data_IF_923649768072
#
_entry.id   IF_923649768072
#
_cell.length_a   1.000
_cell.length_b   1.000
_cell.length_c   1.000
_cell.angle_alpha   90.00
_cell.angle_beta   90.00
_cell.angle_gamma   90.00
#
_symmetry.space_group_name_H-M   'P 1'
#
loop_
_entity.id
_entity.type
_entity.pdbx_description
1 polymer ?
#
# COMPACT_ATOMS: atom_id res chain seq x y z
N UNK A 1 -31.08 41.11 22.83
CA UNK A 1 -30.73 39.72 22.93
C UNK A 1 -29.31 39.15 22.31
N UNK A 2 -28.21 39.08 23.02
CA UNK A 2 -27.25 38.66 22.79
C UNK A 2 -27.08 37.55 22.36
N UNK A 3 -27.15 37.39 21.14
CA UNK A 3 -27.12 35.61 20.01
C UNK A 3 -25.33 35.06 21.04
N UNK A 4 -25.15 33.92 21.38
CA UNK A 4 -24.01 33.81 22.28
C UNK A 4 -23.20 33.36 21.48
N UNK A 5 -21.78 33.84 21.83
CA UNK A 5 -20.73 33.76 20.60
C UNK A 5 -19.79 32.59 20.52
N UNK A 6 -20.47 31.90 21.07
CA UNK A 6 -20.00 30.01 21.19
C UNK A 6 -19.78 29.17 19.85
N UNK A 7 -21.03 29.62 19.70
CA UNK A 7 -21.52 28.84 18.32
C UNK A 7 -20.88 29.22 16.95
N UNK A 8 -20.26 29.86 17.35
CA UNK A 8 -19.26 30.32 15.93
C UNK A 8 -17.99 29.80 15.78
N UNK A 9 -17.18 29.06 17.27
CA UNK A 9 -16.00 28.38 17.08
C UNK A 9 -15.94 27.18 16.61
N UNK A 10 -17.50 26.08 16.27
CA UNK A 10 -17.19 24.59 15.76
C UNK A 10 -17.64 24.98 15.12
N UNK A 11 -17.61 25.74 14.07
CA UNK A 11 -17.34 26.07 12.64
C UNK A 11 -16.34 25.70 11.58
N UNK A 12 -15.27 26.39 12.85
CA UNK A 12 -14.37 26.38 11.78
C UNK A 12 -12.65 25.50 11.98
N UNK A 13 -13.13 24.65 12.81
CA UNK A 13 -12.48 23.41 12.76
C UNK A 13 -12.60 22.67 11.80
N UNK A 14 -13.62 22.59 10.69
CA UNK A 14 -13.81 21.89 9.88
C UNK A 14 -13.29 21.98 8.28
N UNK A 15 -12.23 22.80 8.18
CA UNK A 15 -11.58 23.11 7.05
C UNK A 15 -10.03 22.88 6.88
N UNK A 16 -9.06 21.30 7.66
CA UNK A 16 -8.39 20.95 7.56
C UNK A 16 -8.33 19.99 6.95
N UNK A 17 -8.87 18.81 6.26
CA UNK A 17 -9.10 18.00 5.75
C UNK A 17 -9.76 17.86 4.34
N UNK A 18 -8.74 18.49 3.70
CA UNK A 18 -9.02 18.39 1.90
C UNK A 18 -8.71 16.42 1.83
N UNK A 19 -9.30 15.49 1.44
CA UNK A 19 -8.78 14.85 1.13
C UNK A 19 -8.35 14.60 -0.03
N UNK A 20 -6.96 14.36 -0.09
CA UNK A 20 -6.12 14.44 -1.55
C UNK A 20 -5.61 12.88 -1.75
N UNK A 21 -6.71 12.10 -1.80
CA UNK A 21 -6.40 10.43 -1.85
C UNK A 21 -7.58 10.23 -2.55
N UNK A 22 -7.90 11.13 -3.70
CA UNK A 22 -8.60 10.21 -4.97
C UNK A 22 -8.03 9.53 -6.06
N UNK A 23 -7.11 8.43 -5.58
CA UNK A 23 -6.24 7.87 -6.28
C UNK A 23 -6.73 7.66 -7.99
N UNK A 24 -8.02 7.79 -7.84
CA UNK A 24 -8.97 7.63 -9.04
C UNK A 24 -8.31 8.76 -10.09
N UNK A 25 -8.12 10.05 -9.33
CA UNK A 25 -8.09 11.48 -10.03
C UNK A 25 -6.42 11.77 -9.89
N UNK A 26 -5.71 11.03 -8.61
CA UNK A 26 -4.40 11.86 -8.75
C UNK A 26 -3.65 10.90 -9.74
N UNK A 27 -3.70 9.40 -9.91
CA UNK A 27 -2.70 8.81 -10.48
C UNK A 27 -2.52 8.84 -12.02
N UNK A 28 -3.16 8.99 -12.51
CA UNK A 28 -3.51 9.00 -14.05
C UNK A 28 -2.64 10.50 -14.76
N UNK A 29 -2.53 11.65 -13.70
CA UNK A 29 -1.83 12.56 -13.62
C UNK A 29 -0.06 12.33 -13.27
N UNK A 30 0.02 11.37 -12.56
CA UNK A 30 1.64 10.99 -12.45
C UNK A 30 2.22 10.39 -13.58
N UNK A 31 3.00 10.87 -14.28
CA UNK A 31 3.53 10.64 -15.70
C UNK A 31 4.68 10.04 -15.41
N UNK A 32 5.23 8.83 -15.99
CA UNK A 32 6.75 7.93 -15.94
C UNK A 32 7.77 9.05 -17.19
N UNK A 33 8.81 9.40 -16.56
CA UNK A 33 9.71 9.86 -17.37
C UNK A 33 9.48 11.91 -16.87
N UNK A 34 8.30 12.17 -16.77
CA UNK A 34 7.52 13.52 -16.85
C UNK A 34 7.79 13.96 -14.84
N UNK A 35 6.80 13.59 -13.97
CA UNK A 35 6.10 13.54 -13.24
C UNK A 35 7.58 13.86 -11.90
N UNK A 36 7.68 14.69 -11.43
CA UNK A 36 8.93 15.12 -10.36
C UNK A 36 8.26 14.59 -8.97
N UNK A 37 8.86 13.85 -8.29
CA UNK A 37 8.80 14.20 -6.43
C UNK A 37 8.13 14.72 -6.16
N UNK A 38 8.38 16.35 -5.94
CA UNK A 38 7.32 17.01 -5.50
C UNK A 38 5.80 17.35 -5.79
N UNK A 39 5.94 17.13 -7.37
CA UNK A 39 4.42 16.74 -7.90
C UNK A 39 3.84 15.55 -7.09
N UNK A 40 3.97 14.58 -7.50
CA UNK A 40 3.36 12.94 -6.53
C UNK A 40 3.60 13.14 -5.18
N UNK A 41 3.99 14.35 -4.40
CA UNK A 41 4.07 14.46 -2.95
C UNK A 41 2.85 15.70 -3.06
N UNK A 42 2.53 16.46 -3.78
CA UNK A 42 1.90 17.52 -3.66
C UNK A 42 0.20 17.15 -3.84
N UNK A 43 0.27 16.03 -4.50
CA UNK A 43 -0.92 15.44 -5.46
C UNK A 43 -1.79 14.32 -4.01
N UNK A 44 -0.73 12.96 -3.62
CA UNK A 44 -0.67 12.64 -2.96
C UNK A 44 0.26 12.34 -1.45
N UNK A 45 0.03 13.29 -1.38
CA UNK A 45 0.55 13.52 0.30
C UNK A 45 2.22 12.80 0.73
N UNK A 46 1.99 12.52 1.56
CA UNK A 46 3.72 11.70 2.11
C UNK A 46 3.22 10.42 1.75
N UNK A 47 4.34 9.56 1.57
CA UNK A 47 4.30 8.44 1.64
C UNK A 47 4.23 7.79 2.43
N UNK A 48 3.55 6.75 2.99
CA UNK A 48 3.68 5.92 4.08
C UNK A 48 4.83 5.12 4.42
N UNK A 49 5.32 5.02 3.52
CA UNK A 49 7.21 4.18 3.31
C UNK A 49 7.86 4.59 2.64
N UNK A 50 9.38 5.22 2.70
CA UNK A 50 10.42 5.41 1.67
C UNK A 50 11.40 4.14 2.08
N UNK A 51 11.22 3.06 0.27
CA UNK A 51 12.43 2.38 0.44
C UNK A 51 13.64 2.44 -0.47
N UNK A 52 14.52 3.05 0.05
CA UNK A 52 15.97 3.56 -0.44
C UNK A 52 17.13 2.57 -1.38
N UNK A 53 17.24 2.64 -2.63
CA UNK A 53 17.82 1.04 -2.95
C UNK A 53 19.40 2.26 -3.11
N UNK A 54 20.71 1.43 -3.58
CA UNK A 54 21.66 1.30 -3.27
C UNK A 54 21.96 2.55 -4.80
N UNK A 55 21.52 2.33 -5.37
CA UNK A 55 21.27 3.33 -6.88
C UNK A 55 21.09 4.57 -6.55
N UNK A 56 20.44 4.85 -5.44
CA UNK A 56 20.29 6.61 -5.34
C UNK A 56 18.97 6.80 -5.80
N UNK A 57 18.04 5.97 -6.45
CA UNK A 57 16.70 5.67 -6.77
C UNK A 57 15.80 5.59 -5.46
N UNK A 58 14.33 5.90 -5.45
CA UNK A 58 13.98 5.78 -4.06
C UNK A 58 12.47 4.79 -4.53
N UNK A 59 12.26 4.15 -3.68
CA UNK A 59 10.46 4.05 -4.07
C UNK A 59 9.75 4.21 -2.85
N UNK A 60 8.48 5.30 -3.46
CA UNK A 60 7.50 5.42 -2.33
C UNK A 60 6.24 4.77 -2.20
N UNK A 61 5.78 4.05 -0.83
CA UNK A 61 4.99 3.14 -0.80
C UNK A 61 3.55 4.39 -0.42
N UNK A 62 2.99 4.02 -1.58
CA UNK A 62 1.46 4.33 -1.12
C UNK A 62 0.07 3.10 -0.72
N UNK A 63 0.26 3.05 -0.19
CA UNK A 63 -0.87 1.61 0.46
C UNK A 63 -2.70 1.99 0.85
N UNK A 64 -3.45 1.15 0.37
CA UNK A 64 -4.79 1.84 1.36
C UNK A 64 -5.19 0.48 2.21
N UNK A 65 -4.25 -0.37 2.47
CA UNK A 65 -4.49 -1.09 3.47
C UNK A 65 -4.23 -0.89 4.85
N UNK A 66 -5.24 -1.00 5.87
CA UNK A 66 -6.07 -2.33 5.70
C UNK A 66 -7.76 -2.51 5.23
N UNK A 67 -7.79 -1.03 5.40
CA UNK A 67 -9.38 -0.81 4.47
C UNK A 67 -9.53 -0.92 2.73
N UNK A 68 -8.43 -0.57 1.87
CA UNK A 68 -8.79 -0.65 1.00
C UNK A 68 -7.83 -1.72 0.24
N UNK A 69 -7.97 -2.00 -1.14
CA UNK A 69 -7.35 -2.86 -1.79
C UNK A 69 -6.43 -2.81 -2.94
N UNK A 70 -5.37 -1.72 -2.76
CA UNK A 70 -4.34 -1.33 -3.58
C UNK A 70 -3.20 -0.83 -2.95
N UNK A 71 -1.97 -1.28 -2.99
CA UNK A 71 -0.63 -0.24 -2.80
C UNK A 71 -0.21 -0.30 -4.15
N UNK A 72 0.23 1.54 -3.98
CA UNK A 72 1.38 1.61 -5.11
C UNK A 72 2.43 2.22 -4.74
N UNK A 73 3.65 1.26 -5.15
CA UNK A 73 5.18 1.73 -5.26
C UNK A 73 5.11 2.57 -6.60
N UNK A 74 6.17 3.96 -6.09
CA UNK A 74 6.22 4.89 -6.91
C UNK A 74 7.83 4.91 -7.36
N UNK A 75 8.63 4.60 -7.95
CA UNK A 75 9.51 4.63 -8.25
C UNK A 75 9.87 5.82 -8.71
N UNK A 76 11.50 6.66 -8.43
CA UNK A 76 12.01 7.67 -8.68
C UNK A 76 13.59 7.45 -8.92
N UNK A 77 14.18 8.02 -9.92
CA UNK A 77 15.10 7.98 -10.50
C UNK A 77 16.20 9.12 -9.78
N UNK A 78 17.41 9.08 -9.74
CA UNK A 78 18.61 10.11 -8.89
C UNK A 78 17.87 11.68 -9.24
N UNK A 79 17.23 11.78 -10.20
CA UNK A 79 17.10 13.07 -10.89
C UNK A 79 15.81 13.67 -10.00
N UNK A 80 14.92 12.63 -8.93
CA UNK A 80 13.64 12.79 -8.64
C UNK A 80 12.26 12.71 -9.37
N UNK A 81 12.71 12.16 -10.75
CA UNK A 81 11.47 11.88 -11.40
C UNK A 81 10.83 10.40 -11.57
N UNK A 82 9.61 10.25 -11.68
CA UNK A 82 9.36 8.82 -11.65
C UNK A 82 9.61 8.31 -12.91
N UNK A 83 10.52 6.46 -11.71
CA UNK A 83 10.99 6.03 -13.44
C UNK A 83 9.79 5.06 -13.36
N UNK A 84 9.05 4.80 -12.77
CA UNK A 84 8.22 3.33 -12.41
C UNK A 84 6.96 3.60 -11.81
N UNK A 85 5.68 3.31 -11.84
CA UNK A 85 4.15 3.10 -10.71
C UNK A 85 3.90 1.87 -11.43
N UNK A 86 3.58 1.31 -9.94
CA UNK A 86 3.21 -0.40 -10.18
C UNK A 86 2.44 -0.23 -8.97
N UNK A 87 0.73 -0.44 -9.17
CA UNK A 87 -0.31 -1.35 -8.33
C UNK A 87 0.19 -2.57 -8.16
N UNK A 88 1.09 -2.68 -7.29
CA UNK A 88 1.70 -4.09 -6.78
C UNK A 88 0.76 -4.98 -5.90
N UNK A 89 -0.40 -4.91 -5.71
CA UNK A 89 -1.61 -6.15 -5.29
C UNK A 89 -2.54 -6.35 -5.92
N UNK A 90 -2.19 -7.13 -7.08
CA UNK A 90 -2.91 -7.35 -8.97
C UNK A 90 -2.04 -8.61 -9.19
N UNK A 91 -2.50 -9.25 -10.13
CA UNK A 91 -2.34 -10.30 -10.14
C UNK A 91 -1.08 -10.88 -10.85
N UNK A 92 -0.89 -9.74 -11.66
CA UNK A 92 0.79 -9.90 -12.28
C UNK A 92 1.36 -10.02 -11.37
N UNK A 93 1.71 -9.76 -10.09
CA UNK A 93 2.62 -9.39 -8.92
C UNK A 93 2.51 -10.44 -7.85
N UNK A 94 1.78 -10.94 -7.77
CA UNK A 94 1.58 -12.07 -7.16
C UNK A 94 2.83 -13.05 -7.22
N UNK A 95 3.09 -13.61 -8.25
CA UNK A 95 3.69 -14.40 -8.79
C UNK A 95 5.52 -14.53 -8.34
N UNK A 96 5.64 -13.16 -8.18
CA UNK A 96 6.22 -12.69 -7.20
C UNK A 96 7.24 -13.24 -6.13
N UNK A 97 6.03 -13.26 -5.58
CA UNK A 97 6.40 -13.89 -4.50
C UNK A 97 6.46 -15.64 -3.84
N UNK A 98 7.68 -15.91 -4.44
CA UNK A 98 8.37 -17.06 -4.38
C UNK A 98 9.05 -17.61 -3.15
N UNK A 99 8.78 -19.08 -2.92
CA UNK A 99 9.84 -19.47 -1.90
C UNK A 99 11.38 -18.55 -1.58
N UNK A 100 11.87 -19.31 -1.01
CA UNK A 100 12.99 -18.38 -0.13
C UNK A 100 13.16 -16.65 -0.40
N UNK A 101 12.07 -16.02 -0.74
CA UNK A 101 12.38 -14.91 -0.27
C UNK A 101 12.52 -14.49 1.45
N UNK A 102 12.74 -13.56 1.44
CA UNK A 102 13.07 -12.55 2.88
C UNK A 102 11.39 -11.94 3.74
N UNK A 103 11.03 -11.35 4.49
CA UNK A 103 10.38 -10.40 5.02
C UNK A 103 10.51 -9.00 4.30
N UNK A 104 11.41 -8.76 4.10
CA UNK A 104 12.27 -7.47 3.60
C UNK A 104 11.97 -7.59 2.39
N UNK A 105 12.84 -8.47 1.71
CA UNK A 105 11.97 -8.45 0.04
C UNK A 105 10.84 -8.72 -0.61
N UNK A 106 9.69 -9.44 0.31
CA UNK A 106 8.47 -9.62 0.32
C UNK A 106 7.42 -8.17 0.74
N UNK A 107 8.28 -7.35 1.71
CA UNK A 107 7.79 -5.42 1.94
C UNK A 107 8.14 -4.94 0.56
N UNK A 108 9.56 -4.87 0.54
CA UNK A 108 9.36 -4.44 -1.33
C UNK A 108 9.02 -4.99 -2.64
N UNK A 109 8.33 -6.05 -2.67
CA UNK A 109 7.21 -5.88 -3.10
C UNK A 109 6.21 -5.69 -3.12
N UNK A 110 5.24 -5.85 -2.14
CA UNK A 110 3.55 -5.67 -1.52
C UNK A 110 3.26 -4.35 -0.43
N UNK A 111 4.58 -4.37 -0.02
CA UNK A 111 4.10 -2.88 0.65
C UNK A 111 3.88 -3.38 2.22
N UNK A 112 3.03 -2.64 3.05
CA UNK A 112 2.34 -3.30 4.72
C UNK A 112 1.58 -3.87 4.30
N UNK A 113 1.47 -4.98 4.72
CA UNK A 113 0.27 -6.19 4.84
C UNK A 113 -0.53 -5.29 5.88
N UNK A 114 -2.27 -5.90 5.54
CA UNK A 114 -2.86 -5.19 6.24
C UNK A 114 -2.50 -6.20 7.79
N UNK A 115 -2.27 -7.42 7.73
CA UNK A 115 -1.92 -8.17 8.89
C UNK A 115 -0.72 -9.04 8.94
N UNK A 116 -0.32 -9.84 10.08
CA UNK A 116 0.56 -10.13 10.46
C UNK A 116 -0.16 -11.44 11.38
N UNK A 117 0.44 -12.58 11.62
CA UNK A 117 0.03 -13.62 12.18
C UNK A 117 0.45 -14.86 11.99
N UNK A 118 1.24 -14.90 13.28
CA UNK A 118 2.12 -16.23 13.62
C UNK A 118 1.13 -17.20 13.61
N UNK A 119 1.15 -18.75 14.02
CA UNK A 119 0.49 -20.02 13.95
C UNK A 119 1.79 -21.28 14.08
N UNK A 120 1.82 -21.25 15.39
CA UNK A 120 3.08 -21.83 16.56
C UNK A 120 2.60 -23.20 16.05
N UNK A 121 1.59 -23.56 15.93
CA UNK A 121 1.16 -25.05 15.52
C UNK A 121 1.54 -25.41 13.97
N UNK A 122 1.65 -24.57 13.02
CA UNK A 122 1.59 -24.79 11.93
C UNK A 122 3.39 -24.35 11.32
N UNK A 123 3.93 -23.80 12.55
CA UNK A 123 5.69 -23.33 12.32
C UNK A 123 5.56 -22.07 11.25
N UNK A 124 4.64 -21.61 11.44
CA UNK A 124 4.61 -20.56 10.12
C UNK A 124 3.86 -18.70 10.66
N UNK A 125 4.62 -17.94 9.99
CA UNK A 125 4.30 -16.44 10.22
C UNK A 125 3.55 -16.15 8.79
N UNK A 126 1.75 -15.63 8.71
CA UNK A 126 1.33 -15.13 7.34
C UNK A 126 1.40 -13.74 7.57
N UNK A 127 1.85 -13.30 6.31
CA UNK A 127 1.35 -11.35 5.92
C UNK A 127 -0.13 -11.65 5.00
N UNK A 128 -1.09 -10.94 5.11
CA UNK A 128 -2.03 -10.76 4.26
C UNK A 128 -2.06 -9.36 3.99
N UNK A 129 -2.57 -9.24 2.51
CA UNK A 129 -2.62 -8.04 1.82
C UNK A 129 -4.67 -8.07 1.33
N UNK A 130 -5.23 -7.22 1.86
CA UNK A 130 -6.54 -7.15 1.01
C UNK A 130 -6.51 -6.89 -0.56
N UNK A 131 -6.98 -7.31 -1.08
CA UNK A 131 -6.75 -7.37 -2.58
C UNK A 131 -8.26 -7.19 -3.36
N UNK A 132 -8.13 -6.47 -4.72
CA UNK A 132 -9.20 -6.71 -5.40
C UNK A 132 -9.67 -8.20 -5.57
N UNK A 133 -10.90 -8.12 -5.87
CA UNK A 133 -11.19 -9.76 -5.91
C UNK A 133 -12.06 -10.18 -7.10
N UNK A 134 -12.53 -11.05 -7.69
CA UNK A 134 -13.18 -11.21 -9.50
C UNK A 134 -14.80 -10.82 -8.97
N UNK A 135 -15.25 -11.19 -7.60
CA UNK A 135 -16.69 -10.80 -7.22
C UNK A 135 -16.34 -9.58 -6.13
N UNK A 136 -17.29 -8.53 -6.62
CA UNK A 136 -16.96 -7.36 -5.79
C UNK A 136 -17.83 -7.78 -4.40
N UNK A 137 -19.05 -8.72 -3.90
CA UNK A 137 -19.17 -9.29 -2.75
C UNK A 137 -18.43 -9.85 -1.85
N UNK A 138 -17.64 -10.54 -2.56
CA UNK A 138 -16.26 -11.63 -1.67
C UNK A 138 -15.77 -10.32 -1.64
N UNK A 139 -14.74 -10.45 -0.12
CA UNK A 139 -13.30 -10.02 0.15
C UNK A 139 -12.37 -11.12 -0.10
N UNK A 140 -11.57 -10.64 -1.07
CA UNK A 140 -10.21 -11.02 -1.73
C UNK A 140 -9.10 -10.69 -0.48
N UNK A 141 -7.60 -11.81 -0.49
CA UNK A 141 -6.71 -11.63 0.31
C UNK A 141 -5.35 -12.47 -0.47
N UNK A 142 -4.59 -12.01 -0.67
CA UNK A 142 -3.24 -12.42 -1.01
C UNK A 142 -2.59 -12.27 -0.09
N UNK A 143 -2.48 -13.78 0.47
CA UNK A 143 -1.11 -14.36 1.51
C UNK A 143 0.20 -14.84 1.23
N UNK A 144 1.44 -14.32 2.09
CA UNK A 144 2.52 -15.39 1.87
C UNK A 144 2.95 -15.54 3.14
N UNK A 145 3.49 -16.70 3.40
CA UNK A 145 3.45 -17.34 4.22
C UNK A 145 5.08 -17.93 4.40
N UNK A 146 5.45 -17.55 5.33
CA UNK A 146 7.12 -17.66 6.01
C UNK A 146 7.13 -18.65 6.96
N UNK A 147 8.52 -19.41 6.91
CA UNK A 147 8.72 -20.14 8.14
C UNK A 147 9.26 -19.88 9.25
N UNK A 148 9.22 -20.55 10.36
CA UNK A 148 9.04 -19.78 11.63
C UNK A 148 10.63 -20.18 11.74
N UNK A 149 11.05 -21.35 11.13
CA UNK A 149 12.21 -22.11 11.10
C UNK A 149 13.89 -21.31 10.27
N UNK A 150 13.41 -21.06 9.08
CA UNK A 150 14.40 -20.20 7.72
C UNK A 150 13.88 -18.80 7.86
N UNK A 151 12.99 -18.64 8.64
CA UNK A 151 12.87 -16.56 8.70
C UNK A 151 12.27 -16.46 7.18
N UNK A 152 11.90 -17.39 5.98
CA UNK A 152 11.52 -16.90 4.52
C UNK A 152 9.96 -17.50 3.98
N UNK A 153 10.22 -17.26 2.90
CA UNK A 153 8.93 -17.43 2.17
C UNK A 153 8.71 -19.20 1.87
N UNK A 154 7.46 -20.11 2.52
CA UNK A 154 7.30 -21.19 1.95
C UNK A 154 6.47 -21.45 0.85
N UNK A 155 5.51 -20.67 0.71
CA UNK A 155 4.49 -20.12 -0.56
C UNK A 155 3.97 -19.34 -0.51
N UNK A 156 2.82 -18.54 -1.28
CA UNK A 156 2.17 -18.00 -1.61
C UNK A 156 0.52 -18.40 -1.90
N UNK A 157 -0.39 -17.23 -1.99
CA UNK A 157 -1.78 -17.22 -2.49
C UNK A 157 -2.99 -16.63 -1.74
N UNK A 158 -3.64 -16.79 -2.97
CA UNK A 158 -5.00 -16.20 -2.85
C UNK A 158 -6.03 -16.74 -2.23
N UNK A 159 -6.74 -15.91 -1.04
CA UNK A 159 -7.93 -16.77 -0.04
C UNK A 159 -9.31 -15.96 -0.62
N UNK A 160 -10.38 -16.44 -0.75
CA UNK A 160 -11.59 -15.79 -0.82
C UNK A 160 -12.27 -16.13 0.15
N UNK A 161 -12.99 -14.98 1.42
CA UNK A 161 -13.66 -15.18 1.84
C UNK A 161 -15.50 -14.62 2.02
N UNK A 162 -16.01 -15.55 1.83
CA UNK A 162 -17.00 -15.54 0.92
C UNK A 162 -18.13 -15.15 2.05
N UNK A 163 -19.15 -13.62 2.08
CA UNK A 163 -19.60 -12.96 3.35
C UNK A 163 -21.23 -13.91 3.02
N UNK A 164 -21.85 -14.08 3.96
CA UNK A 164 -22.76 -15.00 4.54
C UNK A 164 -23.88 -14.18 4.10
#
# INVERSE_FOLDING_TARGET
>A
MRLPRLFAVILAALSGALLPACDIVNLPEIKVGVTAQSEVKRRMGEPGFVHHDADGSVVWEYSRQPAGRTCYMIRFDRQGIVSEMAQVLSPPYFSRATPGLTPDEIRRLFGQPARRQVFENLNEEVWEWRVEGENPLDDSYFNVYFSLDEGRVKKSGLRIEHKA
#
